data_IF_088154269176
#
_entry.id   IF_088154269176
#
_cell.length_a   1.000
_cell.length_b   1.000
_cell.length_c   1.000
_cell.angle_alpha   90.00
_cell.angle_beta   90.00
_cell.angle_gamma   90.00
#
_symmetry.space_group_name_H-M   'P 1'
#
loop_
_entity.id
_entity.type
_entity.pdbx_description
1 polymer ?
#
# COMPACT_ATOMS: atom_id res chain seq x y z
N UNK A 1 -5.54 -27.26 8.34
CA UNK A 1 -4.09 -26.47 7.86
C UNK A 1 -4.12 -26.71 6.47
N UNK A 2 -4.41 -24.91 5.85
CA UNK A 2 -4.13 -24.81 4.80
C UNK A 2 -2.86 -24.99 4.33
N UNK A 3 -2.85 -25.97 3.42
CA UNK A 3 -1.48 -25.91 2.67
C UNK A 3 -1.26 -24.85 1.92
N UNK A 4 -0.98 -23.96 1.93
CA UNK A 4 -0.56 -22.88 0.97
C UNK A 4 0.16 -23.37 -0.02
N UNK A 5 -0.28 -23.29 -1.42
CA UNK A 5 0.75 -23.64 -2.52
C UNK A 5 1.53 -23.02 -3.01
N UNK A 6 2.15 -22.95 -3.57
CA UNK A 6 3.02 -22.03 -4.50
C UNK A 6 2.81 -21.28 -5.03
N UNK A 7 1.74 -21.53 -5.98
CA UNK A 7 0.53 -20.77 -6.71
C UNK A 7 -0.21 -19.66 -5.59
N UNK A 8 -0.79 -19.94 -4.56
CA UNK A 8 -1.38 -19.39 -3.17
C UNK A 8 -0.51 -18.22 -3.11
N UNK A 9 1.16 -18.51 -2.85
CA UNK A 9 2.35 -17.69 -2.43
C UNK A 9 2.46 -16.22 -3.41
N UNK A 10 2.89 -17.02 -4.60
CA UNK A 10 2.90 -16.23 -5.75
C UNK A 10 1.58 -14.78 -6.10
N UNK A 11 0.33 -15.87 -5.96
CA UNK A 11 -0.99 -14.87 -6.28
C UNK A 11 -0.78 -13.72 -5.55
N UNK A 12 -0.46 -13.90 -3.91
CA UNK A 12 -0.34 -13.06 -2.90
C UNK A 12 0.72 -12.04 -2.86
N UNK A 13 1.61 -12.38 -3.36
CA UNK A 13 3.08 -11.58 -3.84
C UNK A 13 2.32 -10.65 -5.27
N UNK A 14 1.74 -11.27 -6.49
CA UNK A 14 1.40 -9.93 -7.22
C UNK A 14 -0.03 -9.40 -7.01
N UNK A 15 -0.61 -9.49 -5.66
CA UNK A 15 -1.39 -8.87 -5.28
C UNK A 15 -0.98 -7.41 -4.68
N UNK A 16 -0.06 -7.87 -3.60
CA UNK A 16 1.03 -6.55 -2.80
C UNK A 16 1.67 -5.80 -3.97
N UNK A 17 1.84 -6.48 -5.22
CA UNK A 17 2.92 -5.78 -6.33
C UNK A 17 1.60 -4.44 -6.86
N UNK A 18 0.55 -5.11 -7.42
CA UNK A 18 -0.55 -4.48 -7.84
C UNK A 18 -1.49 -3.60 -6.95
N UNK A 19 -1.50 -3.43 -5.71
CA UNK A 19 -1.70 -2.93 -4.63
C UNK A 19 -0.58 -1.46 -4.68
N UNK A 20 0.44 -1.83 -4.75
CA UNK A 20 1.49 -0.67 -4.91
C UNK A 20 1.56 0.13 -5.58
N UNK A 21 1.86 -0.21 -7.07
CA UNK A 21 1.41 0.08 -8.48
C UNK A 21 0.64 1.10 -8.59
N UNK A 22 -1.15 0.34 -8.36
CA UNK A 22 -2.17 1.22 -8.26
C UNK A 22 -2.22 2.28 -7.47
N UNK A 23 -1.95 2.41 -5.68
CA UNK A 23 -1.67 2.99 -4.77
C UNK A 23 -0.98 4.16 -5.38
N UNK A 24 0.32 4.29 -6.10
CA UNK A 24 0.97 5.51 -6.37
C UNK A 24 0.59 6.09 -7.52
N UNK A 25 -0.40 5.36 -8.53
CA UNK A 25 -1.24 5.83 -9.60
C UNK A 25 -2.14 6.33 -9.50
N UNK A 26 -3.16 6.10 -8.19
CA UNK A 26 -4.20 6.70 -7.65
C UNK A 26 -3.95 8.03 -7.21
N UNK A 27 -2.78 7.94 -6.18
CA UNK A 27 -2.42 9.37 -5.44
C UNK A 27 -2.27 10.33 -6.45
N UNK A 28 -1.96 10.46 -7.95
CA UNK A 28 -0.78 11.24 -8.78
C UNK A 28 -2.19 11.48 -9.42
N UNK A 29 -3.39 10.58 -9.89
CA UNK A 29 -4.13 10.35 -11.00
C UNK A 29 -5.66 11.01 -10.22
N UNK A 30 -5.78 10.77 -9.11
CA UNK A 30 -7.32 11.05 -8.83
C UNK A 30 -7.20 12.38 -8.01
N UNK A 31 -7.85 13.18 -8.56
CA UNK A 31 -8.04 14.58 -7.68
C UNK A 31 -8.80 14.36 -6.70
N UNK A 32 -8.13 14.42 -5.13
CA UNK A 32 -8.43 14.71 -4.14
C UNK A 32 -8.90 15.87 -3.93
N UNK A 33 -9.04 15.67 -2.27
CA UNK A 33 -8.97 16.89 -1.97
C UNK A 33 -7.79 17.43 -1.12
N UNK A 34 -6.82 16.90 -0.75
CA UNK A 34 -5.38 16.68 -0.83
C UNK A 34 -4.76 16.04 -1.82
N UNK A 35 -3.82 16.89 -2.76
CA UNK A 35 -3.35 15.97 -4.10
C UNK A 35 -1.81 16.17 -3.79
N UNK A 36 -1.57 14.77 -4.46
CA UNK A 36 0.35 15.19 -4.34
C UNK A 36 0.78 14.47 -6.16
N UNK A 37 1.29 15.66 -6.38
CA UNK A 37 1.80 15.37 -7.80
C UNK A 37 2.97 14.07 -8.02
N UNK A 38 3.16 14.36 -9.58
CA UNK A 38 4.01 13.39 -9.55
C UNK A 38 5.98 13.52 -9.37
N UNK A 39 6.04 15.11 -8.88
CA UNK A 39 7.05 15.39 -8.84
C UNK A 39 7.47 14.71 -7.69
N UNK A 40 6.41 15.15 -6.50
CA UNK A 40 6.52 14.87 -4.98
C UNK A 40 7.05 13.63 -4.80
N UNK A 41 5.77 12.21 -5.52
CA UNK A 41 6.21 11.14 -5.39
C UNK A 41 7.53 10.94 -5.93
N UNK A 42 7.91 11.10 -7.35
CA UNK A 42 9.61 10.29 -7.78
C UNK A 42 10.51 11.50 -6.62
N UNK A 43 10.40 12.66 -5.82
CA UNK A 43 11.18 12.80 -5.22
C UNK A 43 11.51 11.95 -3.92
N UNK A 44 10.34 11.94 -3.46
CA UNK A 44 10.27 10.82 -2.22
C UNK A 44 10.78 9.56 -2.36
N UNK A 45 10.26 9.06 -3.87
CA UNK A 45 10.84 7.63 -4.09
C UNK A 45 12.63 7.59 -4.57
N UNK A 46 13.06 7.82 -5.43
CA UNK A 46 14.17 8.49 -6.15
C UNK A 46 15.37 8.35 -5.44
N UNK A 47 16.21 7.48 -5.09
CA UNK A 47 17.47 7.29 -4.23
C UNK A 47 16.97 7.32 -2.79
N UNK A 48 15.54 6.27 -2.88
CA UNK A 48 15.00 6.04 -1.55
C UNK A 48 15.66 4.46 -0.71
N UNK A 49 16.58 4.13 -1.53
CA UNK A 49 16.69 3.05 -1.32
C UNK A 49 15.49 1.42 -1.30
N UNK A 50 15.32 1.55 -0.01
CA UNK A 50 14.63 0.49 0.32
C UNK A 50 13.23 1.36 0.96
N UNK A 51 12.00 0.64 0.20
CA UNK A 51 10.75 1.17 0.65
C UNK A 51 9.87 -0.29 1.10
N UNK A 52 9.05 0.60 2.22
CA UNK A 52 8.35 -0.64 3.20
C UNK A 52 6.50 0.00 2.79
N UNK A 53 5.62 -1.16 2.83
CA UNK A 53 4.60 -0.83 2.15
C UNK A 53 3.50 -1.89 2.73
N UNK A 54 2.74 -0.61 3.50
CA UNK A 54 1.46 -1.65 4.52
C UNK A 54 0.37 -0.82 4.42
N UNK A 55 -0.24 -2.05 3.94
CA UNK A 55 -2.22 -1.42 3.64
C UNK A 55 -2.85 -2.20 4.56
N UNK A 56 -4.09 -1.56 4.71
CA UNK A 56 -5.23 -2.05 5.38
C UNK A 56 -6.15 -1.31 5.53
N UNK A 57 -7.29 -1.93 6.05
CA UNK A 57 -9.09 -1.45 5.82
C UNK A 57 -9.31 -1.47 7.35
N UNK A 58 -10.19 -0.40 7.99
CA UNK A 58 -10.52 -0.22 8.66
C UNK A 58 -12.01 0.35 8.66
N UNK A 59 -13.20 0.29 9.83
CA UNK A 59 -14.58 0.86 9.51
C UNK A 59 -15.08 1.47 11.11
N UNK A 60 -15.95 1.82 11.11
CA UNK A 60 -16.57 2.69 12.51
C UNK A 60 -15.89 3.60 13.29
N UNK A 61 -15.58 4.05 14.70
CA UNK A 61 -15.00 4.51 15.04
C UNK A 61 -13.30 4.63 15.31
N UNK A 62 -12.92 5.34 15.14
CA UNK A 62 -11.09 5.53 15.11
C UNK A 62 -10.88 4.99 14.24
N UNK A 63 -11.59 4.85 12.42
CA UNK A 63 -11.46 3.86 11.58
C UNK A 63 -9.72 4.61 11.10
N UNK A 64 -9.79 5.68 10.88
CA UNK A 64 -8.01 6.47 10.87
C UNK A 64 -7.15 5.75 11.29
N UNK A 65 -7.06 5.95 12.58
CA UNK A 65 -6.00 5.49 13.81
C UNK A 65 -5.61 3.58 13.61
N UNK A 66 -6.55 3.40 13.36
CA UNK A 66 -7.11 1.42 13.72
C UNK A 66 -6.61 1.49 12.44
N UNK A 67 -6.73 2.25 11.12
CA UNK A 67 -5.86 1.53 9.54
C UNK A 67 -4.82 1.32 10.14
N UNK A 68 -4.33 2.91 10.03
CA UNK A 68 -2.72 3.20 10.18
C UNK A 68 -1.65 2.32 11.10
N UNK A 69 -2.68 1.60 12.24
CA UNK A 69 -1.75 1.09 13.25
C UNK A 69 -1.77 -0.29 12.70
N UNK A 70 -2.82 -0.86 11.74
CA UNK A 70 -2.59 -2.28 11.51
C UNK A 70 -1.87 -2.61 9.79
N UNK A 71 -1.94 -0.58 9.31
CA UNK A 71 -0.79 -0.86 7.96
C UNK A 71 0.27 -0.83 8.62
N UNK A 72 1.09 -0.50 9.34
CA UNK A 72 2.31 -0.32 10.04
C UNK A 72 2.83 -1.74 10.85
N UNK A 73 1.29 -2.86 11.13
CA UNK A 73 1.91 -3.71 11.53
C UNK A 73 1.64 -4.94 10.68
N UNK A 74 1.49 -4.53 9.28
CA UNK A 74 1.44 -5.37 8.42
C UNK A 74 2.77 -6.28 8.13
N UNK A 75 3.29 -7.43 7.73
CA UNK A 75 4.08 -8.71 7.91
C UNK A 75 5.07 -7.71 6.49
N UNK A 76 4.19 -7.76 5.46
CA UNK A 76 4.74 -6.96 4.07
C UNK A 76 4.72 -5.90 4.04
#
# INVERSE_FOLDING_TARGET
METFSLVNAFEQADDVLAIAAKGIAEVISVTGQINVDFNDVNTVMKDSGVAIMGSAEAEGDDRATKCVEQALSSPY
#
